data_IF_221917872247
#
_entry.id   IF_221917872247
#
_cell.length_a   1.000
_cell.length_b   1.000
_cell.length_c   1.000
_cell.angle_alpha   90.00
_cell.angle_beta   90.00
_cell.angle_gamma   90.00
#
_symmetry.space_group_name_H-M   'P 1'
#
loop_
_entity.id
_entity.type
_entity.pdbx_description
1 polymer ?
#
# COMPACT_ATOMS: atom_id res chain seq x y z
N UNK A 1 19.58 -19.69 13.06
CA UNK A 1 18.44 -19.76 11.74
C UNK A 1 18.08 -18.31 11.64
N UNK A 2 18.25 -17.63 10.23
CA UNK A 2 17.91 -16.45 9.71
C UNK A 2 16.46 -16.15 8.43
N UNK A 3 15.85 -15.38 9.34
CA UNK A 3 14.56 -15.62 7.67
C UNK A 3 14.29 -13.81 7.37
N UNK A 4 14.65 -13.93 6.44
CA UNK A 4 13.83 -12.15 6.13
C UNK A 4 12.93 -12.28 4.74
N UNK A 5 12.20 -11.55 4.86
CA UNK A 5 11.53 -11.09 3.83
C UNK A 5 11.13 -9.72 3.29
N UNK A 6 11.61 -10.12 1.96
CA UNK A 6 11.31 -8.29 1.03
C UNK A 6 10.66 -7.25 1.66
N UNK A 7 11.15 -6.48 1.68
CA UNK A 7 9.87 -5.23 1.98
C UNK A 7 9.12 -4.56 0.77
N UNK A 8 8.50 -5.61 0.52
CA UNK A 8 7.43 -4.98 -0.95
C UNK A 8 5.97 -5.11 0.00
N UNK A 9 5.11 -4.60 -1.05
CA UNK A 9 4.17 -3.93 0.03
C UNK A 9 3.75 -4.20 1.10
N UNK A 10 4.84 -3.38 1.72
CA UNK A 10 4.60 -3.01 3.20
C UNK A 10 4.32 -1.41 3.72
N UNK A 11 4.02 -1.11 4.09
CA UNK A 11 4.28 0.03 4.89
C UNK A 11 4.27 0.43 5.85
N UNK A 12 4.61 1.79 6.10
CA UNK A 12 5.91 2.26 6.70
C UNK A 12 4.58 3.61 7.68
N UNK A 13 4.66 3.28 9.25
CA UNK A 13 3.70 4.75 9.71
C UNK A 13 5.11 5.18 10.29
N UNK A 14 5.06 6.72 10.23
CA UNK A 14 6.40 7.46 11.02
C UNK A 14 5.31 8.96 10.85
N UNK A 15 5.59 9.95 12.07
CA UNK A 15 5.60 11.15 12.13
C UNK A 15 3.76 11.15 11.76
N UNK A 16 2.99 10.52 11.85
CA UNK A 16 1.26 10.20 11.97
C UNK A 16 1.51 9.92 10.08
N UNK A 17 2.44 9.54 10.06
CA UNK A 17 1.62 9.24 8.45
C UNK A 17 2.07 8.14 7.39
N UNK A 18 1.20 7.61 6.96
CA UNK A 18 1.24 6.13 6.56
C UNK A 18 2.16 6.37 4.93
N UNK A 19 3.05 6.16 4.54
CA UNK A 19 3.66 5.61 3.20
C UNK A 19 3.31 3.99 2.58
N UNK A 20 3.31 4.25 1.51
CA UNK A 20 3.31 2.96 0.62
C UNK A 20 4.55 3.09 -0.18
N UNK A 21 4.98 1.77 -0.53
CA UNK A 21 6.52 1.74 -1.84
C UNK A 21 5.72 0.57 -2.71
N UNK A 22 5.77 0.89 -3.59
CA UNK A 22 5.88 -0.14 -4.60
C UNK A 22 6.74 0.34 -6.26
N UNK A 23 6.93 -0.57 -6.66
CA UNK A 23 7.49 0.11 -8.64
C UNK A 23 6.91 -1.60 -9.32
N UNK A 24 7.31 -1.51 -10.41
CA UNK A 24 7.74 -1.65 -11.62
C UNK A 24 8.83 -2.89 -12.11
N UNK A 25 8.81 -3.30 -12.58
CA UNK A 25 10.55 -3.76 -13.51
C UNK A 25 9.98 -3.44 -14.96
N UNK A 26 11.21 -2.17 -15.21
CA UNK A 26 10.55 -2.13 -16.62
C UNK A 26 11.91 -2.94 -17.02
N UNK A 27 10.89 -3.40 -18.84
CA UNK A 27 11.75 -4.14 -19.52
C UNK A 27 12.07 -3.37 -21.06
N UNK A 28 12.88 -3.73 -22.63
CA UNK A 28 12.67 -2.81 -23.51
C UNK A 28 11.43 -2.99 -23.94
N UNK A 29 10.08 -3.47 -23.90
CA UNK A 29 9.04 -3.40 -24.55
C UNK A 29 7.68 -2.52 -23.39
N UNK A 30 8.56 -2.12 -22.75
CA UNK A 30 7.22 -1.84 -21.48
C UNK A 30 7.02 -0.71 -22.15
N UNK A 31 5.34 -0.64 -21.59
CA UNK A 31 4.73 1.05 -22.21
C UNK A 31 4.72 1.58 -20.48
N UNK A 32 5.14 2.74 -20.52
CA UNK A 32 5.56 3.75 -19.34
C UNK A 32 3.64 3.46 -18.77
N UNK A 33 2.93 3.60 -19.50
CA UNK A 33 1.43 4.21 -18.89
C UNK A 33 0.58 2.45 -18.41
N UNK A 34 1.27 1.45 -18.94
CA UNK A 34 0.55 0.07 -18.09
C UNK A 34 1.67 -0.24 -16.80
N UNK A 35 2.85 -0.11 -17.14
CA UNK A 35 3.77 -0.05 -15.39
C UNK A 35 3.63 0.94 -14.21
N UNK A 36 3.02 2.08 -14.49
CA UNK A 36 2.31 3.06 -14.01
C UNK A 36 1.18 2.78 -13.60
N UNK A 37 0.15 1.81 -14.12
CA UNK A 37 -0.81 1.71 -13.36
C UNK A 37 -0.58 0.07 -12.71
N UNK A 38 0.11 -0.76 -13.10
CA UNK A 38 0.76 -2.03 -12.25
C UNK A 38 1.29 -0.98 -11.07
N UNK A 39 1.70 -0.35 -10.65
CA UNK A 39 2.61 0.36 -10.11
C UNK A 39 1.30 0.73 -8.81
N UNK A 40 0.36 2.06 -9.35
CA UNK A 40 -0.63 1.62 -8.66
C UNK A 40 -1.49 0.71 -8.15
N UNK A 41 -1.67 -0.29 -8.59
CA UNK A 41 -2.53 -1.81 -8.37
C UNK A 41 -2.11 -2.71 -7.63
N UNK A 42 -0.85 -2.60 -7.27
CA UNK A 42 0.14 -3.38 -6.65
C UNK A 42 -0.29 -2.55 -4.75
N UNK A 43 -0.40 -0.98 -4.66
CA UNK A 43 -0.62 -0.42 -3.50
C UNK A 43 -2.03 -0.38 -3.35
N UNK A 44 -3.24 -0.57 -4.24
CA UNK A 44 -4.46 -0.21 -4.07
C UNK A 44 -5.36 -1.49 -3.32
N UNK A 45 -4.71 -2.23 -3.04
CA UNK A 45 -5.47 -3.58 -2.10
C UNK A 45 -5.09 -2.85 -0.77
N UNK A 46 -4.20 -2.48 -0.51
CA UNK A 46 -3.66 -1.78 0.84
C UNK A 46 -4.27 -0.25 1.49
N UNK A 47 -4.49 0.40 0.55
CA UNK A 47 -5.41 1.74 0.52
C UNK A 47 -6.49 1.52 0.61
N UNK A 48 -7.45 -0.12 -0.04
CA UNK A 48 -8.34 -0.17 0.11
C UNK A 48 -8.94 -1.12 1.47
N UNK A 49 -8.06 -1.28 1.97
CA UNK A 49 -8.22 -2.17 3.55
C UNK A 49 -8.16 -0.97 4.40
N UNK A 50 -7.31 0.42 4.27
CA UNK A 50 -7.60 1.31 5.29
C UNK A 50 -9.08 1.76 4.74
N UNK A 51 -9.81 2.21 3.71
CA UNK A 51 -10.82 2.58 3.95
C UNK A 51 -11.87 1.57 4.47
N UNK A 52 -11.88 0.43 4.30
CA UNK A 52 -12.57 -0.43 5.01
C UNK A 52 -12.67 -0.32 6.46
N UNK A 53 -11.57 0.00 6.88
CA UNK A 53 -11.46 -0.39 8.57
C UNK A 53 -11.95 1.29 8.79
N UNK A 54 -11.25 2.27 7.90
CA UNK A 54 -12.05 3.43 8.69
C UNK A 54 -13.60 3.30 8.65
N UNK A 55 -13.65 2.83 8.01
CA UNK A 55 -15.82 2.65 7.60
C UNK A 55 -16.16 1.73 8.84
N UNK A 56 -15.49 0.73 9.07
CA UNK A 56 -15.97 -0.17 10.18
C UNK A 56 -15.94 0.30 11.23
N UNK A 57 -15.07 1.35 11.64
CA UNK A 57 -14.67 1.92 12.97
C UNK A 57 -15.70 3.21 12.89
N UNK A 58 -15.89 3.56 12.38
CA UNK A 58 -17.39 4.71 12.52
C UNK A 58 -18.82 4.00 12.59
N UNK A 59 -18.68 3.07 12.17
CA UNK A 59 -19.94 2.18 12.59
C UNK A 59 -19.98 1.82 13.87
N UNK A 60 -18.68 1.33 14.63
CA UNK A 60 -18.30 0.78 15.78
C UNK A 60 -18.13 1.77 16.98
N UNK A 61 -17.92 3.58 16.65
CA UNK A 61 -18.10 4.38 17.21
C UNK A 61 -16.68 4.56 18.05
N UNK A 62 -15.87 3.79 17.11
CA UNK A 62 -14.18 4.43 17.88
C UNK A 62 -13.74 5.41 17.06
N UNK A 63 -13.42 6.36 16.93
CA UNK A 63 -12.87 7.80 15.78
C UNK A 63 -11.14 7.53 16.03
N UNK A 64 -10.32 6.82 16.79
CA UNK A 64 -8.89 6.81 17.05
C UNK A 64 -8.23 5.82 16.12
N UNK A 65 -7.55 6.70 14.54
CA UNK A 65 -6.25 5.97 14.20
C UNK A 65 -5.42 7.57 13.53
N UNK A 66 -4.28 6.87 14.68
CA UNK A 66 -3.21 7.85 14.30
C UNK A 66 -3.16 8.67 15.52
#
# INVERSE_FOLDING_TARGET
NMDFAICIRTAIVEHKRLTFRAGAGIVADSDPAAEERETVNKIKAMVRSLDLLQRAQLYAGNTDLF
#
